data_IF_786685069898
#
_entry.id   IF_786685069898
#
_cell.length_a   1.000
_cell.length_b   1.000
_cell.length_c   1.000
_cell.angle_alpha   90.00
_cell.angle_beta   90.00
_cell.angle_gamma   90.00
#
_symmetry.space_group_name_H-M   'P 1'
#
loop_
_entity.id
_entity.type
_entity.pdbx_description
1 polymer ?
#
# COMPACT_ATOMS: atom_id res chain seq x y z
N UNK A 1 -52.00 9.12 -35.18
CA UNK A 1 -51.09 8.00 -35.08
C UNK A 1 -49.64 9.09 -34.48
N UNK A 2 -49.98 10.21 -34.37
CA UNK A 2 -48.48 11.21 -34.07
C UNK A 2 -48.52 10.24 -32.15
N UNK A 3 -49.76 10.57 -31.23
CA UNK A 3 -49.70 10.47 -29.79
C UNK A 3 -49.00 8.89 -29.41
N UNK A 4 -49.51 7.83 -30.12
CA UNK A 4 -49.21 6.54 -30.21
C UNK A 4 -47.60 6.34 -30.43
N UNK A 5 -46.87 6.98 -30.75
CA UNK A 5 -45.63 7.00 -31.76
C UNK A 5 -44.78 8.03 -30.24
N UNK A 6 -44.91 8.94 -30.04
CA UNK A 6 -44.42 9.45 -29.08
C UNK A 6 -44.64 9.16 -27.50
N UNK A 7 -45.63 8.13 -27.11
CA UNK A 7 -45.60 7.15 -26.01
C UNK A 7 -44.94 6.12 -26.20
N UNK A 8 -44.70 5.68 -27.22
CA UNK A 8 -43.70 4.37 -28.04
C UNK A 8 -42.16 5.19 -27.63
N UNK A 9 -41.93 6.24 -28.35
CA UNK A 9 -40.36 6.70 -28.07
C UNK A 9 -40.00 7.45 -26.97
N UNK A 10 -40.97 7.64 -26.16
CA UNK A 10 -40.67 7.76 -24.54
C UNK A 10 -40.85 6.81 -23.92
N UNK A 11 -41.32 5.76 -23.99
CA UNK A 11 -41.00 4.53 -23.15
C UNK A 11 -39.71 3.76 -23.82
N UNK A 12 -39.55 3.75 -24.97
CA UNK A 12 -38.58 3.25 -25.19
C UNK A 12 -37.13 4.19 -24.71
N UNK A 13 -37.11 5.09 -25.06
CA UNK A 13 -35.71 6.15 -23.70
C UNK A 13 -36.03 6.00 -22.56
N UNK A 14 -37.01 5.76 -21.66
CA UNK A 14 -36.92 5.34 -20.52
C UNK A 14 -36.46 3.92 -20.25
N UNK A 15 -36.84 2.93 -21.07
CA UNK A 15 -36.10 1.47 -20.95
C UNK A 15 -34.54 1.64 -21.38
N UNK A 16 -34.07 2.76 -21.99
CA UNK A 16 -32.95 2.24 -22.79
C UNK A 16 -32.47 3.03 -21.06
N UNK A 17 -32.39 4.07 -20.76
CA UNK A 17 -31.50 4.13 -19.66
C UNK A 17 -31.91 3.75 -18.29
N UNK A 18 -33.19 3.04 -18.27
CA UNK A 18 -33.20 2.18 -16.93
C UNK A 18 -32.22 0.74 -17.30
N UNK A 19 -31.96 0.53 -18.35
CA UNK A 19 -31.04 -0.73 -19.17
C UNK A 19 -29.53 0.07 -18.83
N UNK A 20 -29.77 0.96 -19.49
CA UNK A 20 -28.08 1.57 -18.61
C UNK A 20 -27.40 2.13 -17.29
N UNK A 21 -28.44 2.21 -16.41
CA UNK A 21 -28.26 2.00 -15.05
C UNK A 21 -28.01 0.88 -14.69
N UNK A 22 -28.63 -0.51 -14.94
CA UNK A 22 -28.52 -1.35 -14.51
C UNK A 22 -27.43 -2.04 -15.01
N UNK A 23 -26.49 -2.09 -15.93
CA UNK A 23 -25.40 -1.86 -16.75
C UNK A 23 -23.89 -1.57 -15.59
N UNK A 24 -24.53 -0.62 -14.73
CA UNK A 24 -23.33 0.30 -14.06
C UNK A 24 -23.13 -0.58 -13.00
N UNK A 25 -24.19 -1.21 -12.30
CA UNK A 25 -24.05 -2.27 -11.37
C UNK A 25 -23.23 -2.96 -11.04
N UNK A 26 -22.89 -4.00 -12.00
CA UNK A 26 -22.33 -4.87 -12.02
C UNK A 26 -20.43 -4.77 -12.17
N UNK A 27 -20.85 -3.65 -13.39
CA UNK A 27 -19.22 -2.95 -13.32
C UNK A 27 -18.85 -2.54 -12.42
N UNK A 28 -19.64 -1.42 -11.59
CA UNK A 28 -18.73 -0.44 -10.08
C UNK A 28 -18.24 -1.81 -9.26
N UNK A 29 -19.47 -2.74 -9.29
CA UNK A 29 -19.21 -3.78 -8.18
C UNK A 29 -17.50 -4.29 -8.77
N UNK A 30 -17.21 -4.16 -9.60
CA UNK A 30 -16.02 -5.33 -10.12
C UNK A 30 -15.22 -4.25 -10.14
N UNK A 31 -15.37 -2.85 -10.39
CA UNK A 31 -14.04 -1.70 -10.17
C UNK A 31 -14.03 -1.58 -8.58
N UNK A 32 -14.71 -1.66 -7.43
CA UNK A 32 -14.43 -1.71 -6.29
C UNK A 32 -13.64 -3.14 -5.95
N UNK A 33 -13.53 -4.00 -6.63
CA UNK A 33 -13.26 -5.48 -6.11
C UNK A 33 -11.66 -5.34 -6.53
N UNK A 34 -11.89 -4.91 -7.60
CA UNK A 34 -9.95 -4.39 -8.71
C UNK A 34 -9.60 -3.23 -7.58
N UNK A 35 -10.09 -2.64 -7.56
CA UNK A 35 -9.42 -1.50 -6.33
C UNK A 35 -9.20 -2.10 -5.15
N UNK A 36 -9.83 -2.77 -4.30
CA UNK A 36 -9.50 -2.88 -3.40
C UNK A 36 -8.12 -4.09 -3.33
N UNK A 37 -8.25 -5.38 -4.21
CA UNK A 37 -7.29 -6.19 -4.79
C UNK A 37 -6.27 -5.11 -5.42
N UNK A 38 -5.96 -4.12 -6.21
CA UNK A 38 -4.40 -3.04 -6.22
C UNK A 38 -4.09 -2.76 -5.31
N UNK A 39 -5.16 -1.66 -3.79
CA UNK A 39 -4.87 -1.26 -2.92
C UNK A 39 -3.83 -2.51 -1.54
N UNK A 40 -4.17 -3.72 -2.08
CA UNK A 40 -3.87 -4.78 -0.88
C UNK A 40 -2.46 -5.17 -1.05
N UNK A 41 -2.10 -5.22 -2.66
CA UNK A 41 -1.05 -6.03 -3.00
C UNK A 41 0.13 -4.31 -2.77
N UNK A 42 -0.24 -2.95 -3.20
CA UNK A 42 0.29 -2.13 -2.73
C UNK A 42 0.79 -2.24 -1.24
N UNK A 43 -0.24 -2.40 -0.37
CA UNK A 43 0.05 -2.32 0.86
C UNK A 43 0.81 -3.89 1.33
N UNK A 44 0.56 -5.06 0.67
CA UNK A 44 1.58 -6.04 0.95
C UNK A 44 3.01 -5.71 0.02
N UNK A 45 2.92 -5.13 -0.38
CA UNK A 45 4.34 -4.36 -0.73
C UNK A 45 5.12 -3.27 0.11
N UNK A 46 4.28 -3.61 1.17
CA UNK A 46 4.70 -2.60 2.32
C UNK A 46 4.74 -0.80 1.91
N UNK A 47 4.07 -0.75 1.23
CA UNK A 47 4.00 0.79 0.35
C UNK A 47 4.98 1.35 -0.28
N UNK A 48 5.87 0.47 -0.49
CA UNK A 48 7.23 1.02 -1.56
C UNK A 48 7.03 1.23 -2.33
N UNK A 49 6.99 2.79 -3.13
CA UNK A 49 6.89 2.40 -4.54
C UNK A 49 7.47 1.57 -5.68
N UNK A 50 9.07 1.72 -5.52
CA UNK A 50 9.37 0.44 -6.45
C UNK A 50 9.64 -1.02 -6.01
N UNK A 51 9.26 -1.35 -4.83
CA UNK A 51 8.74 -2.80 -4.87
C UNK A 51 7.08 -3.40 -5.24
N UNK A 52 6.30 -2.03 -5.30
CA UNK A 52 5.18 -2.32 -6.10
C UNK A 52 5.36 -2.31 -7.40
N UNK A 53 6.14 -1.27 -7.95
CA UNK A 53 6.55 -1.81 -9.65
C UNK A 53 7.33 -2.73 -10.09
N UNK A 54 8.09 -2.83 -9.08
CA UNK A 54 9.05 -4.53 -9.48
C UNK A 54 7.59 -5.60 -9.02
N UNK A 55 7.12 -5.17 -8.60
CA UNK A 55 5.66 -6.80 -8.41
C UNK A 55 4.81 -6.42 -9.85
N UNK A 56 4.79 -5.06 -10.38
CA UNK A 56 4.07 -5.38 -11.58
C UNK A 56 4.39 -5.54 -12.65
N UNK A 57 5.66 -5.02 -12.53
CA UNK A 57 6.39 -5.49 -14.66
C UNK A 57 6.52 -7.27 -14.06
N UNK A 58 6.61 -7.86 -12.71
CA UNK A 58 6.54 -9.65 -12.71
C UNK A 58 5.06 -9.91 -12.85
N UNK A 59 4.19 -9.15 -12.56
CA UNK A 59 3.18 -9.98 -13.30
C UNK A 59 2.39 -9.10 -14.15
N UNK A 60 3.13 -8.55 -15.30
CA UNK A 60 1.95 -7.79 -16.14
C UNK A 60 1.58 -8.64 -16.84
N UNK A 61 1.43 -9.60 -17.53
CA UNK A 61 0.45 -10.58 -17.86
C UNK A 61 -1.11 -10.55 -16.90
N UNK A 62 -1.34 -10.91 -15.86
CA UNK A 62 -2.18 -10.55 -14.95
C UNK A 62 -2.81 -9.11 -14.81
N UNK A 63 -1.84 -8.13 -14.64
CA UNK A 63 -2.48 -6.96 -14.54
C UNK A 63 -2.64 -6.47 -15.20
N UNK A 64 -2.22 -6.43 -16.80
CA UNK A 64 -2.49 -5.47 -18.15
C UNK A 64 -3.08 -6.43 -19.11
N UNK A 65 -2.80 -7.97 -19.32
CA UNK A 65 -3.52 -8.75 -20.33
C UNK A 65 -5.15 -9.10 -19.92
N UNK A 66 -6.04 -8.20 -19.48
CA UNK A 66 -6.93 -8.49 -18.97
C UNK A 66 -8.33 -8.43 -20.24
N UNK A 67 -9.34 -8.27 -19.79
CA UNK A 67 -10.43 -8.52 -20.28
C UNK A 67 -11.02 -6.64 -20.46
N UNK A 68 -11.05 -6.00 -20.05
CA UNK A 68 -10.64 -4.85 -20.15
C UNK A 68 -9.91 -3.82 -21.47
N UNK A 69 -8.93 -4.21 -21.35
CA UNK A 69 -8.32 -3.91 -22.74
C UNK A 69 -8.94 -4.68 -23.93
N UNK A 70 -10.05 -5.86 -23.88
CA UNK A 70 -10.32 -6.35 -24.98
C UNK A 70 -11.50 -5.62 -25.15
N UNK A 71 -12.08 -5.19 -24.19
CA UNK A 71 -13.39 -3.93 -24.07
C UNK A 71 -12.99 -2.63 -24.94
N UNK A 72 -11.79 -2.26 -24.31
CA UNK A 72 -11.42 -0.85 -24.84
C UNK A 72 -11.17 -0.99 -26.39
N UNK A 73 -10.70 -2.00 -26.57
CA UNK A 73 -10.22 -2.06 -28.44
C UNK A 73 -11.30 -1.75 -28.76
N UNK A 74 -12.88 -2.89 -28.61
CA UNK A 74 -13.64 -2.93 -29.70
C UNK A 74 -14.60 -2.21 -29.02
N UNK A 75 -14.87 -1.98 -27.89
CA UNK A 75 -16.21 -0.74 -27.79
C UNK A 75 -16.35 0.21 -28.36
N UNK A 76 -15.31 1.08 -29.10
CA UNK A 76 -16.00 1.77 -30.02
C UNK A 76 -16.12 1.21 -31.26
N UNK A 77 -15.75 0.14 -32.14
CA UNK A 77 -15.80 -0.70 -33.41
C UNK A 77 -17.56 -1.29 -33.04
N UNK A 78 -18.06 -1.58 -31.63
CA UNK A 78 -19.38 -2.42 -31.43
C UNK A 78 -20.14 -1.34 -31.57
N UNK A 79 -19.71 -0.14 -30.52
CA UNK A 79 -20.83 0.78 -30.04
C UNK A 79 -21.56 0.92 -31.41
N UNK A 80 -22.97 0.77 -31.90
CA UNK A 80 -23.76 1.50 -32.78
C UNK A 80 -24.85 2.61 -31.86
N UNK A 81 -25.31 3.48 -32.42
CA UNK A 81 -25.95 4.12 -31.35
C UNK A 81 -27.30 3.76 -31.18
N UNK A 82 -28.05 3.46 -32.75
CA UNK A 82 -28.93 2.70 -32.58
C UNK A 82 -29.36 1.38 -32.08
N UNK A 83 -28.19 0.65 -31.53
CA UNK A 83 -28.42 -0.86 -30.80
C UNK A 83 -27.90 -1.09 -29.47
N UNK A 84 -27.96 0.62 -28.78
CA UNK A 84 -27.52 0.45 -27.35
C UNK A 84 -28.01 -0.24 -26.13
N UNK A 85 -28.86 -1.14 -26.20
CA UNK A 85 -29.93 -1.96 -25.18
C UNK A 85 -29.23 -2.92 -25.28
N UNK A 86 -28.61 -3.44 -26.64
CA UNK A 86 -28.20 -5.33 -26.63
C UNK A 86 -27.04 -4.99 -26.05
N UNK A 87 -26.33 -3.79 -26.34
CA UNK A 87 -24.37 -3.65 -26.11
C UNK A 87 -24.61 -3.45 -24.28
N UNK A 88 -25.67 -2.85 -24.05
CA UNK A 88 -25.78 -2.54 -22.24
C UNK A 88 -26.52 -4.22 -21.44
N UNK A 89 -26.62 -5.05 -21.98
CA UNK A 89 -27.17 -6.12 -21.96
C UNK A 89 -25.52 -7.15 -21.64
N UNK A 90 -25.21 -7.35 -23.13
CA UNK A 90 -24.00 -7.38 -23.24
C UNK A 90 -22.65 -7.05 -21.58
N UNK A 91 -22.57 -6.17 -21.45
CA UNK A 91 -21.98 -5.16 -20.29
C UNK A 91 -22.25 -6.35 -19.23
N UNK A 92 -23.92 -6.28 -19.18
CA UNK A 92 -24.26 -7.15 -17.78
C UNK A 92 -24.03 -8.19 -17.39
N UNK A 93 -24.11 -9.14 -18.59
CA UNK A 93 -23.65 -10.64 -18.74
C UNK A 93 -22.43 -10.67 -18.01
N UNK A 94 -21.56 -9.68 -18.98
CA UNK A 94 -19.39 -10.34 -18.83
C UNK A 94 -19.41 -9.69 -17.58
N UNK A 95 -19.72 -8.72 -16.82
CA UNK A 95 -19.35 -8.68 -15.58
C UNK A 95 -20.05 -9.04 -14.41
N UNK A 96 -21.58 -9.43 -14.66
CA UNK A 96 -21.61 -10.67 -14.07
C UNK A 96 -21.25 -11.63 -13.99
N UNK A 97 -21.03 -12.26 -15.43
CA UNK A 97 -20.06 -13.77 -15.42
C UNK A 97 -18.83 -13.56 -14.48
N UNK A 98 -17.81 -12.57 -14.57
CA UNK A 98 -16.70 -11.72 -14.20
C UNK A 98 -16.71 -12.27 -12.46
N UNK A 99 -17.95 -11.56 -12.09
CA UNK A 99 -17.74 -11.30 -10.85
C UNK A 99 -18.44 -13.04 -10.11
N UNK A 100 -19.03 -13.87 -11.03
CA UNK A 100 -19.37 -14.89 -10.31
C UNK A 100 -18.00 -15.91 -10.33
N UNK A 101 -17.38 -15.56 -11.67
CA UNK A 101 -15.87 -16.14 -11.70
C UNK A 101 -14.85 -15.75 -10.60
N UNK A 102 -15.20 -14.89 -10.08
CA UNK A 102 -14.36 -13.74 -9.18
C UNK A 102 -14.45 -14.26 -7.61
N UNK A 103 -15.86 -14.26 -7.34
CA UNK A 103 -16.09 -14.94 -5.98
C UNK A 103 -15.60 -16.40 -6.21
N UNK A 104 -15.87 -17.37 -6.95
CA UNK A 104 -15.17 -18.56 -6.46
C UNK A 104 -13.73 -19.02 -6.91
N UNK A 105 -13.35 -17.90 -7.23
CA UNK A 105 -11.32 -18.12 -7.21
C UNK A 105 -10.98 -17.49 -6.15
N UNK A 106 -11.68 -16.34 -5.08
CA UNK A 106 -11.35 -15.78 -3.60
C UNK A 106 -10.87 -16.55 -2.98
N UNK A 107 -10.78 -18.14 -3.03
CA UNK A 107 -10.48 -19.09 -1.75
C UNK A 107 -8.85 -19.05 -2.00
N UNK A 108 -8.09 -18.87 -3.14
CA UNK A 108 -6.57 -18.65 -3.43
C UNK A 108 -5.42 -17.80 -3.35
N UNK A 109 -4.65 -18.15 -2.09
CA UNK A 109 -3.96 -17.08 -1.58
C UNK A 109 -4.25 -15.07 -1.38
N UNK A 110 -3.92 -15.16 0.29
CA UNK A 110 -3.25 -14.06 0.67
C UNK A 110 -2.84 -14.43 2.33
N UNK A 111 -1.52 -14.97 2.61
CA UNK A 111 -1.70 -14.56 4.10
C UNK A 111 -2.01 -13.82 5.04
N UNK A 112 -2.18 -12.53 4.40
CA UNK A 112 -2.64 -11.51 5.45
C UNK A 112 -3.99 -10.33 4.99
N UNK A 113 -4.59 -9.90 5.49
CA UNK A 113 -6.10 -9.35 4.86
C UNK A 113 -5.86 -8.16 4.37
N UNK A 114 -6.29 -7.38 4.01
CA UNK A 114 -6.47 -5.48 4.01
C UNK A 114 -6.34 -5.14 4.90
N UNK A 115 -6.09 -4.15 5.54
CA UNK A 115 -5.64 -3.68 6.78
C UNK A 115 -6.10 -2.04 6.44
N UNK A 116 -7.64 -2.02 6.97
CA UNK A 116 -7.74 0.02 7.06
C UNK A 116 -7.19 0.90 7.59
N UNK A 117 -5.54 1.15 7.13
CA UNK A 117 -4.93 1.94 8.08
C UNK A 117 -5.49 3.64 7.66
N UNK A 118 -4.55 4.59 8.59
CA UNK A 118 -5.12 6.60 8.24
C UNK A 118 -4.45 6.21 6.95
N UNK A 119 -3.25 5.74 6.53
CA UNK A 119 -2.67 5.89 5.29
C UNK A 119 -2.94 5.31 4.18
N UNK A 120 -3.83 3.99 3.98
CA UNK A 120 -5.28 3.61 3.48
C UNK A 120 -5.93 4.38 3.12
N UNK A 121 -6.75 4.65 4.43
CA UNK A 121 -8.00 5.46 4.04
C UNK A 121 -7.90 7.00 3.01
N UNK A 122 -6.67 7.76 3.65
CA UNK A 122 -6.21 8.45 2.88
C UNK A 122 -5.82 8.28 1.59
N UNK A 123 -5.41 7.55 1.31
CA UNK A 123 -5.45 6.92 -0.07
C UNK A 123 -6.79 6.30 -0.87
N UNK A 124 -7.21 5.75 -0.46
CA UNK A 124 -8.78 5.56 -0.93
C UNK A 124 -9.53 7.22 -1.32
N UNK A 125 -9.09 8.09 -0.15
CA UNK A 125 -10.32 8.84 -0.23
C UNK A 125 -9.64 9.97 -1.77
N UNK A 126 -8.51 9.67 -1.90
CA UNK A 126 -7.49 10.64 -3.19
C UNK A 126 -8.11 9.67 -4.62
N UNK A 127 -8.27 8.40 -4.48
CA UNK A 127 -8.06 7.31 -5.58
C UNK A 127 -10.01 7.58 -5.62
N UNK A 128 -10.49 8.36 -4.85
CA UNK A 128 -12.07 8.41 -5.00
C UNK A 128 -12.04 9.43 -5.21
N UNK A 129 -11.51 10.60 -5.22
CA UNK A 129 -11.74 12.11 -6.03
C UNK A 129 -11.35 12.26 -6.89
N UNK A 130 -10.00 11.47 -7.45
CA UNK A 130 -9.65 11.65 -8.87
C UNK A 130 -11.09 10.17 -9.71
N UNK A 131 -11.55 9.08 -9.24
CA UNK A 131 -12.40 8.78 -10.12
C UNK A 131 -14.09 9.75 -10.17
N UNK A 132 -14.22 10.21 -8.76
CA UNK A 132 -15.50 11.28 -8.87
C UNK A 132 -15.08 12.09 -10.08
N UNK A 133 -14.08 13.15 -10.04
CA UNK A 133 -13.93 13.95 -10.84
C UNK A 133 -13.52 13.37 -12.13
N UNK A 134 -13.07 12.00 -12.85
CA UNK A 134 -13.24 11.49 -14.13
C UNK A 134 -14.29 11.31 -14.91
N UNK A 135 -15.74 11.11 -14.35
CA UNK A 135 -16.93 10.66 -14.09
C UNK A 135 -17.16 12.21 -14.52
N UNK A 136 -17.59 12.61 -13.58
CA UNK A 136 -17.24 14.26 -13.44
C UNK A 136 -17.61 14.75 -14.96
N UNK A 137 -16.09 14.73 -15.45
CA UNK A 137 -16.05 15.22 -16.65
C UNK A 137 -16.62 14.75 -17.83
N UNK A 138 -16.42 12.68 -17.93
CA UNK A 138 -17.37 12.43 -18.63
C UNK A 138 -18.77 12.56 -18.85
N UNK A 139 -19.57 13.02 -17.71
CA UNK A 139 -20.51 13.15 -18.32
C UNK A 139 -20.94 14.31 -18.41
N UNK A 140 -20.32 15.54 -18.41
CA UNK A 140 -20.30 17.09 -18.19
C UNK A 140 -20.01 17.14 -19.75
N UNK A 141 -18.70 16.56 -20.48
CA UNK A 141 -18.34 16.59 -21.64
C UNK A 141 -18.38 15.82 -22.48
N UNK A 142 -19.16 14.70 -22.41
CA UNK A 142 -18.84 13.30 -22.90
C UNK A 142 -20.26 13.09 -23.73
N UNK A 143 -20.90 11.48 -24.26
CA UNK A 143 -21.72 11.26 -24.56
C UNK A 143 -21.37 10.14 -23.61
N UNK A 144 -22.62 9.02 -23.52
CA UNK A 144 -22.97 7.50 -23.48
C UNK A 144 -21.20 6.80 -23.88
N UNK A 145 -20.93 6.62 -24.44
CA UNK A 145 -19.53 5.98 -25.25
C UNK A 145 -18.25 6.39 -24.60
N UNK A 146 -18.52 7.29 -23.82
CA UNK A 146 -17.59 8.75 -23.57
C UNK A 146 -17.68 7.97 -21.60
N UNK A 147 -18.12 7.63 -21.43
CA UNK A 147 -18.79 7.42 -19.90
C UNK A 147 -18.24 5.96 -19.90
N UNK A 148 -19.16 5.10 -20.86
CA UNK A 148 -18.21 3.52 -20.88
C UNK A 148 -17.06 3.65 -20.74
N UNK A 149 -16.19 4.30 -21.57
CA UNK A 149 -14.80 4.02 -22.21
C UNK A 149 -14.02 4.81 -20.80
N UNK A 150 -14.49 6.03 -20.22
CA UNK A 150 -13.62 6.11 -18.90
C UNK A 150 -14.15 5.31 -17.66
N UNK A 151 -15.17 4.98 -17.68
CA UNK A 151 -15.23 3.70 -16.23
C UNK A 151 -14.34 2.48 -16.62
N UNK A 152 -14.58 2.02 -17.98
CA UNK A 152 -13.96 1.00 -18.24
C UNK A 152 -12.10 1.56 -18.27
N UNK A 153 -11.63 2.26 -18.36
CA UNK A 153 -10.38 3.22 -18.50
C UNK A 153 -9.70 2.87 -17.18
N UNK A 154 -10.92 3.75 -15.96
CA UNK A 154 -10.67 3.37 -14.81
C UNK A 154 -10.46 1.82 -14.45
N UNK A 155 -10.94 0.90 -14.40
CA UNK A 155 -10.87 -0.18 -14.40
C UNK A 155 -9.73 -0.82 -14.38
N UNK A 156 -9.67 -0.78 -15.90
CA UNK A 156 -8.32 -1.10 -16.73
C UNK A 156 -7.06 -0.53 -15.76
N UNK A 157 -6.89 0.86 -15.83
CA UNK A 157 -5.80 1.61 -15.17
C UNK A 157 -5.58 1.40 -13.63
N UNK A 158 -6.46 0.35 -12.70
CA UNK A 158 -6.64 0.90 -11.50
C UNK A 158 -5.05 0.29 -10.30
N UNK A 159 -3.96 -0.21 -11.28
CA UNK A 159 -3.29 -0.39 -10.38
C UNK A 159 -1.92 0.75 -10.47
N UNK A 160 -2.36 1.75 -11.83
CA UNK A 160 -1.68 2.82 -12.20
C UNK A 160 -2.21 3.90 -11.22
N UNK A 161 -3.58 4.35 -11.03
CA UNK A 161 -4.09 4.85 -10.58
C UNK A 161 -3.82 4.95 -8.96
N UNK A 162 -3.87 3.70 -8.08
CA UNK A 162 -3.10 3.10 -6.80
C UNK A 162 -1.51 4.31 -6.85
N UNK A 163 -1.16 4.08 -8.16
CA UNK A 163 0.30 5.21 -8.02
C UNK A 163 0.44 6.16 -8.18
N UNK A 164 -0.37 6.51 -8.71
CA UNK A 164 -0.67 7.90 -8.92
C UNK A 164 -1.19 8.75 -7.50
N UNK A 165 -2.38 7.95 -6.56
CA UNK A 165 -3.07 8.62 -5.91
C UNK A 165 -1.68 8.39 -4.52
N UNK A 166 -1.02 7.70 -4.52
CA UNK A 166 0.46 7.46 -3.60
C UNK A 166 1.30 8.43 -4.06
N UNK A 167 1.48 9.25 -5.02
CA UNK A 167 2.72 10.25 -5.42
C UNK A 167 2.01 11.63 -5.19
N UNK A 168 0.69 11.62 -5.48
CA UNK A 168 -0.56 12.83 -4.87
C UNK A 168 -0.36 13.11 -2.93
N UNK A 169 -0.87 11.49 -2.48
CA UNK A 169 -0.44 11.84 -1.22
C UNK A 169 1.16 12.15 -0.29
N UNK A 170 2.07 11.62 -1.23
CA UNK A 170 3.62 11.76 -1.01
C UNK A 170 4.01 12.76 0.07
N UNK A 171 3.51 14.19 -0.44
CA UNK A 171 3.78 15.18 0.35
C UNK A 171 3.25 15.56 2.07
N UNK A 172 2.07 14.66 2.00
CA UNK A 172 1.28 14.64 3.28
C UNK A 172 1.90 13.73 3.82
N UNK A 173 2.14 12.51 3.48
CA UNK A 173 2.99 11.48 4.03
C UNK A 173 4.24 11.64 4.67
N UNK A 174 4.87 12.88 3.87
CA UNK A 174 6.52 13.03 3.97
C UNK A 174 6.06 13.64 5.47
N UNK A 175 5.34 14.78 5.71
CA UNK A 175 5.04 15.98 6.75
C UNK A 175 4.60 14.67 8.13
N UNK A 176 3.53 14.14 7.93
CA UNK A 176 2.67 13.51 8.85
C UNK A 176 4.48 12.52 9.48
N UNK A 177 4.51 12.15 8.89
CA UNK A 177 5.96 10.87 8.88
C UNK A 177 7.12 12.07 9.57
N UNK A 178 7.50 12.97 9.06
CA UNK A 178 8.21 13.92 10.02
C UNK A 178 8.36 14.50 11.07
N UNK A 179 6.89 14.89 11.38
CA UNK A 179 5.99 15.33 12.36
C UNK A 179 6.07 14.29 13.43
N UNK A 180 5.63 13.00 12.96
CA UNK A 180 5.97 11.72 14.48
C UNK A 180 7.51 11.21 14.57
N UNK A 181 8.27 11.15 13.35
CA UNK A 181 9.92 11.43 13.73
C UNK A 181 10.46 11.74 14.93
N UNK A 182 10.45 13.74 14.84
CA UNK A 182 10.67 14.22 15.71
C UNK A 182 9.89 14.52 16.86
N UNK A 183 8.90 14.16 17.12
CA UNK A 183 7.99 14.14 18.39
C UNK A 183 8.58 13.18 19.10
N UNK A 184 9.18 11.70 17.99
CA UNK A 184 9.68 10.65 18.81
C UNK A 184 11.09 10.91 19.26
N UNK A 185 12.05 11.61 18.83
CA UNK A 185 13.30 12.40 18.82
C UNK A 185 13.20 13.48 20.13
N UNK A 186 12.24 13.63 20.19
CA UNK A 186 12.14 15.14 21.34
C UNK A 186 11.60 14.27 22.77
N UNK A 187 10.82 12.94 22.87
CA UNK A 187 10.55 12.03 23.49
C UNK A 187 11.67 11.42 24.02
N UNK A 188 12.52 10.79 23.55
CA UNK A 188 13.97 9.95 23.64
C UNK A 188 14.97 11.16 23.99
N UNK A 189 14.89 12.71 23.67
CA UNK A 189 15.77 13.57 24.48
C UNK A 189 15.50 14.09 25.53
N UNK A 190 13.95 13.86 26.41
CA UNK A 190 13.38 14.25 27.63
C UNK A 190 13.67 13.12 28.50
N UNK A 191 14.20 11.87 28.00
CA UNK A 191 14.48 10.61 29.04
C UNK A 191 16.15 10.47 29.06
N UNK A 192 16.44 11.78 30.41
CA UNK A 192 18.13 11.61 30.50
C UNK A 192 19.11 10.39 30.59
N UNK A 193 18.11 9.78 31.53
CA UNK A 193 18.64 8.59 31.90
C UNK A 193 18.05 7.18 31.07
N UNK A 194 17.88 7.30 30.06
CA UNK A 194 17.45 6.02 29.27
C UNK A 194 18.78 5.77 28.27
N UNK A 195 19.06 4.53 28.81
CA UNK A 195 20.00 3.98 27.93
C UNK A 195 19.54 3.44 26.53
N UNK A 196 19.93 3.44 25.75
CA UNK A 196 19.54 2.64 24.31
C UNK A 196 20.83 1.48 23.63
N UNK A 197 19.97 -0.02 23.56
CA UNK A 197 20.53 -0.53 23.10
C UNK A 197 20.23 -1.18 21.67
N UNK A 198 21.26 -0.82 20.51
CA UNK A 198 20.69 -0.92 19.25
C UNK A 198 21.11 -2.68 18.97
N UNK A 199 20.46 -3.32 17.97
CA UNK A 199 20.64 -4.84 17.68
C UNK A 199 20.21 -4.73 16.33
N UNK A 200 21.78 -5.10 15.52
CA UNK A 200 21.18 -5.59 14.08
C UNK A 200 22.33 -7.27 13.66
N UNK A 201 21.82 -7.34 12.06
CA UNK A 201 22.73 -8.75 11.74
C UNK A 201 21.58 -9.19 10.59
N UNK A 202 21.67 -9.70 9.91
CA UNK A 202 21.27 -10.83 8.96
C UNK A 202 20.25 -11.11 9.67
N UNK A 203 20.70 -12.54 10.69
CA UNK A 203 20.07 -13.45 11.46
C UNK A 203 19.85 -13.04 12.93
N UNK A 204 19.12 -13.87 13.80
CA UNK A 204 19.15 -13.62 15.09
C UNK A 204 18.43 -12.84 15.69
N UNK A 205 18.97 -11.52 15.53
CA UNK A 205 17.84 -10.29 15.79
C UNK A 205 17.28 -10.11 16.96
N UNK A 206 15.99 -10.41 16.06
CA UNK A 206 14.50 -10.77 16.97
C UNK A 206 14.68 -11.50 18.37
N UNK A 207 15.35 -12.71 18.18
CA UNK A 207 15.32 -13.61 19.24
C UNK A 207 16.38 -13.12 20.43
N UNK A 208 17.28 -12.42 19.65
CA UNK A 208 18.37 -11.86 20.76
C UNK A 208 17.88 -10.70 21.67
N UNK A 209 16.90 -9.86 20.86
CA UNK A 209 16.28 -8.55 21.76
C UNK A 209 15.28 -9.03 22.73
N UNK A 210 15.10 -10.13 22.29
CA UNK A 210 13.53 -10.55 23.22
C UNK A 210 14.23 -11.77 24.49
N UNK A 211 15.60 -12.09 23.87
CA UNK A 211 16.45 -12.75 25.03
C UNK A 211 16.81 -11.74 25.99
N UNK A 212 17.68 -11.04 25.56
CA UNK A 212 18.04 -9.51 25.99
C UNK A 212 16.99 -8.70 27.17
N UNK A 213 15.69 -8.58 26.57
CA UNK A 213 14.80 -7.73 27.50
C UNK A 213 14.29 -8.69 28.47
N UNK A 214 13.59 -10.03 28.29
CA UNK A 214 13.36 -10.81 29.71
C UNK A 214 14.48 -10.82 30.86
N UNK A 215 15.78 -10.98 30.49
CA UNK A 215 17.17 -10.89 30.93
C UNK A 215 17.13 -9.27 31.69
N UNK A 216 17.38 -8.44 30.88
CA UNK A 216 17.01 -6.77 32.10
C UNK A 216 16.16 -6.69 32.43
N UNK A 217 14.66 -7.33 32.36
CA UNK A 217 13.55 -7.04 33.39
C UNK A 217 14.20 -7.40 34.50
N UNK A 218 14.82 -8.47 34.94
CA UNK A 218 15.08 -8.81 36.26
C UNK A 218 15.57 -7.78 37.10
N UNK A 219 16.08 -6.82 36.65
CA UNK A 219 16.81 -5.73 37.23
C UNK A 219 16.20 -3.98 36.67
N UNK A 220 15.80 -4.02 35.42
CA UNK A 220 15.45 -2.43 34.85
C UNK A 220 14.37 -2.36 34.39
N UNK A 221 13.56 -1.25 34.06
CA UNK A 221 12.44 -1.27 32.76
C UNK A 221 12.82 -1.27 31.85
N UNK A 222 12.73 -2.46 30.93
CA UNK A 222 13.12 -2.63 29.69
C UNK A 222 12.45 -2.23 28.86
N UNK A 223 12.08 -1.69 27.66
CA UNK A 223 11.13 -1.74 26.99
C UNK A 223 11.98 -2.35 25.09
N UNK A 224 11.75 -3.52 24.99
CA UNK A 224 12.25 -3.84 23.57
C UNK A 224 11.08 -3.37 22.61
N UNK A 225 11.35 -3.03 21.30
CA UNK A 225 10.30 -3.03 19.94
C UNK A 225 9.69 -4.02 19.93
N UNK A 226 8.47 -4.26 19.43
CA UNK A 226 7.62 -5.59 19.60
C UNK A 226 7.51 -6.30 18.49
N UNK A 227 7.57 -7.34 18.29
CA UNK A 227 7.35 -8.13 17.29
C UNK A 227 8.74 -8.04 16.62
N UNK A 228 8.80 -8.13 15.03
CA UNK A 228 10.14 -8.05 14.05
C UNK A 228 10.22 -6.45 13.57
N UNK A 229 9.83 -5.30 14.47
CA UNK A 229 9.51 -4.14 13.96
C UNK A 229 11.07 -3.40 13.75
N UNK A 230 11.32 -3.15 12.87
CA UNK A 230 13.24 -2.80 12.73
C UNK A 230 13.08 -1.62 11.53
N UNK A 231 12.13 -1.04 11.03
CA UNK A 231 12.55 0.32 10.64
C UNK A 231 12.35 1.27 10.98
N UNK A 232 12.34 2.63 10.97
CA UNK A 232 12.35 3.74 11.35
C UNK A 232 11.09 4.36 11.79
N UNK A 233 9.67 4.34 11.05
CA UNK A 233 8.94 4.45 11.60
C UNK A 233 8.09 3.53 12.60
N UNK A 234 8.66 1.78 12.21
CA UNK A 234 8.44 1.26 13.27
C UNK A 234 9.25 1.48 14.88
N UNK A 235 10.19 1.78 14.65
CA UNK A 235 10.79 2.32 16.16
C UNK A 235 10.19 3.51 16.66
N UNK A 236 9.83 4.65 15.59
CA UNK A 236 8.58 5.61 15.62
C UNK A 236 7.69 5.20 16.54
N UNK A 237 7.39 4.78 16.04
CA UNK A 237 5.19 4.10 16.58
C UNK A 237 6.07 3.81 17.96
N UNK A 238 6.58 2.36 18.22
CA UNK A 238 6.86 2.12 19.55
C UNK A 238 7.33 3.27 20.16
N UNK A 239 8.65 4.11 20.03
CA UNK A 239 8.93 5.31 21.21
C UNK A 239 7.60 6.16 21.58
N UNK A 240 6.45 6.32 20.44
CA UNK A 240 5.60 7.25 20.84
C UNK A 240 4.47 6.50 21.69
N UNK A 241 4.26 5.60 21.32
CA UNK A 241 3.42 4.53 22.01
C UNK A 241 3.05 4.44 23.36
N UNK A 242 4.27 3.70 23.60
CA UNK A 242 5.17 2.62 24.64
C UNK A 242 6.07 3.08 25.55
N UNK A 243 7.29 3.76 24.98
CA UNK A 243 8.61 4.63 25.85
C UNK A 243 8.19 5.55 26.60
N UNK A 244 8.56 5.58 28.13
CA UNK A 244 7.96 6.28 28.60
C UNK A 244 8.83 7.01 29.66
N UNK A 245 9.06 7.83 31.03
CA UNK A 245 9.81 7.81 31.81
C UNK A 245 10.19 6.79 33.05
N UNK A 246 9.30 6.02 33.15
CA UNK A 246 9.36 4.40 33.50
C UNK A 246 10.80 3.71 32.75
N UNK A 247 10.82 3.79 31.90
CA UNK A 247 12.07 3.26 31.23
C UNK A 247 13.25 3.84 31.38
N UNK A 248 13.99 2.34 31.82
CA UNK A 248 15.34 2.12 32.07
C UNK A 248 16.29 2.72 30.79
N UNK A 249 15.33 1.17 30.12
CA UNK A 249 16.49 0.65 28.67
C UNK A 249 15.08 0.63 27.76
N UNK A 250 15.75 1.17 26.47
CA UNK A 250 15.17 0.59 25.28
C UNK A 250 15.91 0.03 24.27
N UNK A 251 15.17 -1.55 24.00
CA UNK A 251 16.12 -1.99 23.07
C UNK A 251 15.35 -1.92 21.88
N UNK A 252 16.21 -1.25 20.78
CA UNK A 252 15.71 -0.92 19.42
C UNK A 252 16.46 -2.43 18.13
N UNK A 253 15.67 -3.01 17.80
CA UNK A 253 15.97 -4.07 16.66
C UNK A 253 16.15 -3.06 15.39
N UNK A 254 16.77 -3.36 14.98
CA UNK A 254 17.25 -2.96 13.47
C UNK A 254 17.66 -3.19 12.30
N UNK A 255 16.75 -3.07 11.61
CA UNK A 255 16.93 -3.67 10.48
C UNK A 255 17.53 -2.45 8.92
N UNK A 256 17.80 -3.41 7.78
CA UNK A 256 18.30 -2.53 7.05
C UNK A 256 18.40 -3.76 5.45
N UNK A 257 17.68 -2.61 4.57
CA UNK A 257 17.66 -2.75 3.10
C UNK A 257 19.12 -2.76 2.10
N UNK A 258 19.35 -1.64 2.34
CA UNK A 258 19.96 -0.77 1.91
C UNK A 258 21.54 -0.21 2.29
N UNK A 259 22.65 0.37 2.25
CA UNK A 259 23.52 1.13 3.01
C UNK A 259 23.23 2.35 3.53
N UNK A 260 23.65 2.62 4.56
CA UNK A 260 23.27 3.88 4.80
C UNK A 260 21.97 3.66 6.03
N UNK A 261 21.32 2.63 6.02
CA UNK A 261 20.10 2.68 6.63
C UNK A 261 20.06 2.22 8.53
N UNK A 262 21.67 1.29 8.87
CA UNK A 262 21.43 1.11 10.25
C UNK A 262 22.03 2.56 10.51
N UNK A 263 22.84 3.42 10.13
CA UNK A 263 23.53 4.71 10.62
C UNK A 263 22.26 5.86 10.63
N UNK A 264 21.05 5.83 9.77
CA UNK A 264 19.95 6.59 9.52
C UNK A 264 19.26 6.41 11.54
N UNK A 265 19.22 4.82 11.92
CA UNK A 265 19.17 4.45 12.88
C UNK A 265 19.58 4.78 14.23
N UNK A 266 20.41 4.42 14.25
CA UNK A 266 21.52 4.81 15.02
C UNK A 266 21.59 6.50 15.02
N UNK A 267 21.61 7.23 14.15
CA UNK A 267 21.33 8.85 14.44
C UNK A 267 19.59 8.91 15.14
N UNK A 268 18.91 8.29 15.12
CA UNK A 268 17.63 8.01 15.24
C UNK A 268 17.68 7.97 16.74
N UNK A 269 18.07 6.65 16.94
CA UNK A 269 17.74 6.43 18.85
C UNK A 269 18.99 6.56 19.64
N UNK A 270 20.13 6.92 18.92
CA UNK A 270 21.35 7.02 19.29
C UNK A 270 21.88 5.77 20.57
N UNK A 271 22.11 4.60 19.93
CA UNK A 271 22.28 3.47 20.97
C UNK A 271 23.84 4.22 21.81
N UNK A 272 23.92 3.76 23.00
CA UNK A 272 25.10 3.31 23.67
C UNK A 272 25.57 2.19 23.67
N UNK A 273 25.01 1.15 23.53
CA UNK A 273 25.26 -0.47 23.80
C UNK A 273 25.26 -0.96 22.00
N UNK A 274 25.70 -1.54 21.69
CA UNK A 274 25.36 -2.17 20.40
C UNK A 274 25.66 -4.02 19.95
N UNK A 275 24.85 -4.37 19.74
CA UNK A 275 24.74 -5.82 19.50
C UNK A 275 24.97 -6.54 17.89
N UNK A 276 25.88 -6.62 17.46
CA UNK A 276 26.17 -7.31 16.28
C UNK A 276 25.50 -9.18 16.03
N UNK A 277 24.66 -9.48 15.47
CA UNK A 277 24.28 -10.69 15.51
C UNK A 277 25.26 -11.29 14.12
N UNK A 278 24.72 -12.05 13.31
CA UNK A 278 25.02 -12.84 12.62
C UNK A 278 24.86 -12.43 11.67
N UNK A 279 26.10 -12.10 10.47
CA UNK A 279 26.54 -11.59 9.13
C UNK A 279 26.19 -12.76 8.11
N UNK A 280 25.56 -12.49 7.13
CA UNK A 280 25.00 -13.37 5.92
C UNK A 280 24.17 -13.16 4.78
N UNK A 281 23.90 -14.07 3.93
CA UNK A 281 23.57 -13.36 2.46
C UNK A 281 21.96 -13.28 3.04
N UNK A 282 21.19 -12.30 3.51
CA UNK A 282 20.52 -11.72 3.57
C UNK A 282 20.04 -10.94 2.71
N UNK A 283 18.68 -10.56 2.02
CA UNK A 283 18.25 -9.59 1.13
C UNK A 283 19.59 -9.16 -0.09
N UNK A 284 20.22 -10.05 -0.34
CA UNK A 284 21.22 -9.65 -1.13
C UNK A 284 20.67 -9.32 -2.62
N UNK A 285 19.60 -9.26 -2.79
CA UNK A 285 19.01 -8.71 -4.29
C UNK A 285 18.80 -7.17 -4.29
N UNK A 286 18.91 -6.44 -2.68
CA UNK A 286 18.85 -5.30 -2.26
C UNK A 286 20.03 -4.72 -2.40
N UNK A 287 21.23 -5.27 -1.45
CA UNK A 287 22.89 -4.79 -0.86
C UNK A 287 23.36 -5.24 -2.23
N UNK A 288 23.11 -6.05 -3.00
CA UNK A 288 24.00 -6.36 -4.32
C UNK A 288 25.24 -7.37 -4.10
N UNK A 289 25.89 -7.46 -2.58
CA UNK A 289 27.04 -7.68 -2.39
C UNK A 289 27.28 -8.24 -0.46
N UNK A 290 27.70 -9.56 0.00
CA UNK A 290 27.93 -9.80 0.73
C UNK A 290 28.43 -8.96 1.91
N UNK A 291 29.48 -7.92 0.99
CA UNK A 291 30.37 -7.32 1.48
C UNK A 291 29.77 -6.05 1.56
N UNK A 292 28.67 -5.28 1.01
CA UNK A 292 27.74 -4.68 1.33
C UNK A 292 26.88 -4.64 2.71
N UNK A 293 26.66 -5.69 2.49
CA UNK A 293 25.71 -6.32 4.14
C UNK A 293 26.38 -6.24 5.16
N UNK A 294 28.23 -6.37 5.14
CA UNK A 294 28.92 -6.37 6.52
C UNK A 294 28.99 -4.85 6.46
N UNK A 295 29.42 -4.20 5.68
CA UNK A 295 29.60 -2.32 5.73
C UNK A 295 28.12 -2.11 6.60
N UNK A 296 27.26 -2.53 5.69
CA UNK A 296 26.01 -1.66 6.58
C UNK A 296 25.55 -2.17 7.77
N UNK A 297 26.08 -3.43 8.42
CA UNK A 297 25.52 -3.76 9.38
C UNK A 297 26.64 -3.20 10.61
N UNK A 298 27.84 -3.32 10.15
CA UNK A 298 29.02 -2.94 10.54
C UNK A 298 28.87 -0.90 11.11
N UNK A 299 27.68 -0.31 10.27
CA UNK A 299 27.20 1.20 10.74
C UNK A 299 26.59 1.36 12.15
N UNK A 300 26.58 0.11 12.94
CA UNK A 300 25.63 0.15 14.47
C UNK A 300 27.17 0.51 15.01
N UNK A 301 28.09 -0.20 14.61
CA UNK A 301 29.41 -0.25 15.92
C UNK A 301 30.13 1.38 15.46
N UNK A 302 30.14 1.41 14.09
CA UNK A 302 30.77 2.76 13.92
C UNK A 302 30.24 4.02 14.15
N UNK A 303 28.80 3.95 14.97
CA UNK A 303 27.78 4.79 15.46
C UNK A 303 27.61 4.80 16.74
N UNK A 304 28.40 4.17 17.61
CA UNK A 304 28.26 3.85 18.77
C UNK A 304 29.35 5.34 19.50
N UNK A 305 29.04 6.28 20.36
CA UNK A 305 29.76 6.99 21.47
C UNK A 305 31.14 6.67 21.55
N UNK A 306 32.07 7.16 21.99
CA UNK A 306 33.72 6.77 22.74
C UNK A 306 33.40 5.86 23.54
N UNK A 307 32.81 6.18 24.67
CA UNK A 307 32.36 5.25 25.95
C UNK A 307 31.39 4.31 25.34
N UNK A 308 30.85 3.87 24.43
CA UNK A 308 29.80 2.75 24.10
C UNK A 308 30.37 1.64 23.85
N UNK A 309 29.76 0.63 23.95
CA UNK A 309 30.16 -0.70 24.03
C UNK A 309 29.34 -1.56 22.92
#
# INVERSE_FOLDING_TARGET
>A
MDGLNLLAEGFSWILGRIIFIGALIPFFMYLVEKLKKSIHIFQLNQYGFLRYFKWLKRNFKEVFLTFELVLLLFIRTFYVRDFSEIFYLCLILIFGVYLFLFKTWKKTFEKKPLVYTPKIKRLITTISLLIIVAIFLSIRFGDDLTFFLTIISISYLSYLIVILGTIINLPLEKSINFYYINDAKRKIRSLMRLEVVGITGSYGKTSTKNFLNEILLTKYNSLATPRSINTKLGLTITIRKELSALHDIFIAEMGAYKPGEIKELTRFVKPKYGILTKIGPAHLEYFGSIKNIQKTKFELIEALPEDGI
#
